data_IF_579574925396
#
_entry.id   IF_579574925396
#
_cell.length_a   1.000
_cell.length_b   1.000
_cell.length_c   1.000
_cell.angle_alpha   90.00
_cell.angle_beta   90.00
_cell.angle_gamma   90.00
#
_symmetry.space_group_name_H-M   'P 1'
#
loop_
_entity.id
_entity.type
_entity.pdbx_description
1 polymer ?
#
# COMPACT_ATOMS: atom_id res chain seq x y z
N UNK A 1 0.06 -31.84 -41.84
CA UNK A 1 0.03 -32.32 -40.06
C UNK A 1 0.52 -30.73 -39.23
N UNK A 2 -0.75 -30.48 -38.67
CA UNK A 2 -0.54 -29.33 -37.38
C UNK A 2 -0.66 -30.00 -35.97
N UNK A 3 0.85 -29.71 -35.80
CA UNK A 3 1.22 -29.87 -34.83
C UNK A 3 0.38 -29.12 -33.52
N UNK A 4 -0.36 -29.48 -32.85
CA UNK A 4 -0.89 -29.37 -31.35
C UNK A 4 -0.20 -29.08 -30.44
N UNK A 5 0.84 -27.51 -30.02
CA UNK A 5 1.24 -27.58 -28.67
C UNK A 5 0.22 -27.90 -28.13
N UNK A 6 0.24 -28.78 -26.93
CA UNK A 6 0.13 -28.77 -25.56
C UNK A 6 0.83 -27.83 -24.44
N UNK A 7 0.55 -26.57 -24.26
CA UNK A 7 0.95 -25.89 -23.16
C UNK A 7 0.31 -26.24 -21.27
N UNK A 8 1.20 -27.13 -21.14
CA UNK A 8 0.88 -27.67 -20.00
C UNK A 8 0.66 -26.22 -18.90
N UNK A 9 0.02 -26.39 -17.91
CA UNK A 9 0.32 -25.35 -16.71
C UNK A 9 1.56 -25.00 -15.94
N UNK A 10 2.13 -25.74 -16.28
CA UNK A 10 3.60 -25.71 -15.90
C UNK A 10 4.70 -24.58 -16.64
N UNK A 11 4.17 -24.61 -18.35
CA UNK A 11 4.51 -23.86 -19.08
C UNK A 11 4.40 -21.80 -19.34
N UNK A 12 3.48 -21.61 -18.31
CA UNK A 12 2.50 -20.11 -18.22
C UNK A 12 3.01 -19.88 -16.73
N UNK A 13 3.54 -21.20 -16.34
CA UNK A 13 4.54 -20.29 -14.87
C UNK A 13 6.05 -19.81 -15.26
N UNK A 14 6.76 -20.64 -16.33
CA UNK A 14 8.19 -20.16 -16.72
C UNK A 14 7.92 -19.06 -17.74
N UNK A 15 7.05 -18.47 -18.12
CA UNK A 15 6.91 -17.47 -19.33
C UNK A 15 6.76 -16.33 -18.18
N UNK A 16 5.63 -16.51 -17.51
CA UNK A 16 5.54 -15.21 -16.17
C UNK A 16 7.22 -15.48 -15.55
N UNK A 17 7.96 -15.97 -15.40
CA UNK A 17 8.88 -16.19 -14.53
C UNK A 17 10.00 -15.66 -15.63
N UNK A 18 10.01 -15.84 -16.99
CA UNK A 18 11.52 -15.19 -17.90
C UNK A 18 10.97 -13.82 -18.01
N UNK A 19 9.52 -13.21 -18.20
CA UNK A 19 8.86 -11.74 -17.88
C UNK A 19 9.38 -10.83 -16.79
N UNK A 20 9.38 -11.69 -15.77
CA UNK A 20 10.56 -10.71 -14.85
C UNK A 20 11.73 -10.44 -15.06
N UNK A 21 12.50 -11.39 -15.32
CA UNK A 21 13.86 -11.25 -16.05
C UNK A 21 14.02 -10.41 -16.86
N UNK A 22 13.01 -9.66 -17.64
CA UNK A 22 13.38 -9.00 -18.78
C UNK A 22 13.61 -7.35 -18.57
N UNK A 23 12.58 -7.41 -17.20
CA UNK A 23 12.05 -6.26 -16.65
C UNK A 23 13.61 -6.25 -15.47
N UNK A 24 14.28 -6.78 -14.88
CA UNK A 24 15.51 -6.48 -13.99
C UNK A 24 17.04 -5.63 -14.96
N UNK A 25 16.91 -6.10 -16.36
CA UNK A 25 18.17 -5.27 -16.87
C UNK A 25 19.35 -6.52 -16.09
N UNK A 26 19.24 -7.61 -16.07
CA UNK A 26 20.24 -8.47 -16.43
C UNK A 26 20.63 -8.52 -18.01
N UNK A 27 21.73 -8.00 -18.54
CA UNK A 27 22.39 -8.66 -19.86
C UNK A 27 23.15 -9.97 -19.99
N UNK A 28 22.39 -10.79 -20.56
CA UNK A 28 23.27 -11.69 -21.19
C UNK A 28 23.84 -12.82 -20.10
N UNK A 29 23.39 -12.73 -18.74
CA UNK A 29 23.63 -14.42 -18.19
C UNK A 29 22.36 -14.78 -17.72
N UNK A 30 22.11 -16.15 -18.18
CA UNK A 30 21.00 -17.12 -17.80
C UNK A 30 21.56 -17.32 -16.14
N UNK A 31 20.36 -16.58 -15.20
CA UNK A 31 20.15 -17.17 -14.22
C UNK A 31 20.61 -18.25 -13.72
N UNK A 32 21.10 -18.33 -12.16
CA UNK A 32 21.22 -19.53 -12.02
C UNK A 32 20.74 -20.15 -10.66
N UNK A 33 20.59 -21.38 -10.24
CA UNK A 33 19.61 -21.92 -9.86
C UNK A 33 19.70 -20.85 -8.66
N UNK A 34 20.53 -20.83 -7.91
CA UNK A 34 20.46 -20.00 -6.66
C UNK A 34 19.82 -18.71 -6.63
N UNK A 35 20.08 -17.76 -7.78
CA UNK A 35 19.35 -16.91 -8.38
C UNK A 35 17.33 -17.29 -8.28
N UNK A 36 17.34 -18.34 -8.72
CA UNK A 36 15.73 -18.85 -8.82
C UNK A 36 15.37 -19.10 -7.13
N UNK A 37 16.11 -19.48 -6.58
CA UNK A 37 15.55 -19.75 -5.38
C UNK A 37 15.96 -18.65 -4.33
N UNK A 38 16.16 -17.38 -4.75
CA UNK A 38 16.26 -16.06 -4.41
C UNK A 38 15.04 -15.82 -4.49
N UNK A 39 14.78 -15.55 -5.74
CA UNK A 39 13.89 -14.67 -6.54
C UNK A 39 12.56 -15.59 -5.76
N UNK A 40 12.17 -17.13 -6.38
CA UNK A 40 11.50 -17.75 -5.42
C UNK A 40 11.28 -17.34 -4.31
N UNK A 41 11.89 -17.29 -3.26
CA UNK A 41 11.60 -16.49 -1.76
C UNK A 41 11.28 -15.40 -1.97
N UNK A 42 11.49 -14.10 -2.80
CA UNK A 42 11.11 -12.99 -2.78
C UNK A 42 9.64 -13.00 -2.99
N UNK A 43 9.48 -13.66 -3.73
CA UNK A 43 8.01 -13.95 -4.57
C UNK A 43 7.05 -14.43 -3.46
N UNK A 44 7.46 -15.66 -3.05
CA UNK A 44 6.58 -16.15 -1.37
C UNK A 44 6.81 -15.22 -0.28
N UNK A 45 7.51 -14.69 -0.16
CA UNK A 45 7.72 -13.45 1.04
C UNK A 45 6.59 -12.27 0.82
N UNK A 46 6.12 -11.82 -0.59
CA UNK A 46 5.52 -10.86 -0.91
C UNK A 46 4.01 -11.19 -1.09
N UNK A 47 3.48 -12.70 -1.61
CA UNK A 47 2.21 -12.94 -1.77
C UNK A 47 2.03 -13.76 -0.55
N UNK A 48 2.58 -14.17 0.63
CA UNK A 48 2.08 -15.55 1.24
C UNK A 48 2.71 -14.53 2.81
N UNK A 49 0.93 -14.30 3.13
CA UNK A 49 0.85 -13.67 4.44
C UNK A 49 1.15 -14.67 5.36
N UNK A 50 2.00 -14.00 6.92
CA UNK A 50 2.49 -14.66 8.08
C UNK A 50 1.05 -15.22 8.86
N UNK A 51 0.08 -14.44 8.64
CA UNK A 51 -1.46 -14.43 9.35
C UNK A 51 -2.08 -15.36 8.85
N UNK A 52 -2.73 -16.47 9.54
CA UNK A 52 -3.95 -16.94 8.83
C UNK A 52 -5.11 -16.38 8.64
N UNK A 53 -5.47 -16.91 7.57
CA UNK A 53 -7.10 -16.16 6.94
C UNK A 53 -7.02 -14.25 5.97
N UNK A 54 -5.17 -13.84 6.24
CA UNK A 54 -4.63 -13.00 5.26
C UNK A 54 -4.53 -13.21 4.31
N UNK A 55 -4.51 -12.84 3.27
CA UNK A 55 -3.99 -13.02 1.96
C UNK A 55 -3.18 -11.51 1.29
N UNK A 56 -2.24 -11.81 0.39
CA UNK A 56 -1.60 -10.67 -0.05
C UNK A 56 -2.08 -10.88 -1.14
N UNK A 57 -2.43 -9.28 -2.03
CA UNK A 57 -2.68 -9.29 -3.91
C UNK A 57 -1.68 -7.62 -4.39
N UNK A 58 -1.26 -7.84 -5.38
CA UNK A 58 -1.07 -6.88 -5.99
C UNK A 58 -1.82 -6.13 -6.53
N UNK A 59 -2.17 -5.06 -6.60
CA UNK A 59 -3.05 -3.87 -7.13
C UNK A 59 -2.76 -2.94 -7.78
N UNK A 60 -3.15 -2.87 -9.70
CA UNK A 60 -2.51 -1.63 -10.15
C UNK A 60 -3.64 -0.37 -9.90
N UNK A 61 -2.87 0.49 -9.20
CA UNK A 61 -3.91 1.97 -8.96
C UNK A 61 -3.00 3.06 -9.19
N UNK A 62 -3.51 3.96 -9.70
CA UNK A 62 -2.74 5.65 -9.92
C UNK A 62 -1.30 5.65 -10.15
N UNK A 63 -1.01 4.30 -11.55
CA UNK A 63 0.18 4.43 -11.74
C UNK A 63 0.73 3.25 -11.08
N UNK A 64 0.75 2.76 -9.64
CA UNK A 64 1.57 2.24 -9.19
C UNK A 64 0.88 0.83 -9.20
N UNK A 65 1.90 0.01 -8.81
CA UNK A 65 1.62 -1.33 -8.47
C UNK A 65 1.64 -1.31 -6.82
N UNK A 66 0.22 -1.85 -5.70
CA UNK A 66 0.26 -1.50 -4.57
C UNK A 66 0.04 -3.27 -3.76
N UNK A 67 0.96 -3.42 -2.93
CA UNK A 67 0.17 -4.29 -2.37
C UNK A 67 -0.72 -4.29 -1.17
N UNK A 68 -1.88 -4.95 -1.35
CA UNK A 68 -2.48 -5.13 -0.10
C UNK A 68 -2.57 -6.18 0.57
N UNK A 69 -2.93 -6.18 2.12
CA UNK A 69 -3.57 -6.92 2.58
C UNK A 69 -4.72 -7.37 2.74
N UNK A 70 -5.40 -8.45 2.58
CA UNK A 70 -6.66 -8.56 2.61
C UNK A 70 -7.64 -9.70 3.71
N UNK A 71 -8.27 -9.55 4.49
CA UNK A 71 -9.06 -10.67 4.62
C UNK A 71 -10.86 -10.29 4.76
N UNK A 72 -11.60 -11.34 4.67
CA UNK A 72 -13.00 -11.69 4.97
C UNK A 72 -13.16 -11.36 3.13
N UNK A 73 -14.52 -11.71 3.15
CA UNK A 73 -14.96 -11.95 1.33
C UNK A 73 -16.29 -11.07 1.66
N UNK A 74 -17.35 -10.74 2.46
CA UNK A 74 -18.07 -10.25 2.56
C UNK A 74 -18.42 -8.89 3.55
N UNK A 75 -19.83 -8.39 3.57
CA UNK A 75 -19.53 -7.56 3.99
C UNK A 75 -19.09 -5.82 3.67
N UNK A 76 -19.44 -4.57 4.33
CA UNK A 76 -18.46 -3.11 4.48
C UNK A 76 -17.50 -3.65 4.16
N UNK A 77 -16.48 -2.47 3.08
CA UNK A 77 -15.37 -2.53 3.38
C UNK A 77 -14.91 -1.57 4.03
N UNK A 78 -14.05 -2.07 4.90
CA UNK A 78 -12.97 -1.56 5.51
C UNK A 78 -11.54 -1.23 4.99
N UNK A 79 -11.16 0.30 4.69
CA UNK A 79 -9.92 0.65 4.08
C UNK A 79 -9.13 0.73 5.89
N UNK A 80 -7.82 0.21 5.44
CA UNK A 80 -6.50 0.38 6.93
C UNK A 80 -5.88 0.88 6.37
N UNK A 81 -5.20 2.59 6.92
CA UNK A 81 -4.19 3.03 6.28
C UNK A 81 -3.00 3.33 7.36
N UNK A 82 -2.15 2.83 7.30
CA UNK A 82 -1.09 2.88 8.20
C UNK A 82 -0.17 4.41 7.73
N UNK A 83 0.49 4.49 9.41
CA UNK A 83 1.43 5.55 9.38
C UNK A 83 3.13 5.40 9.28
N UNK A 84 3.72 6.14 9.60
CA UNK A 84 5.28 6.38 9.30
C UNK A 84 5.73 5.93 10.61
N UNK A 85 6.72 4.87 10.83
CA UNK A 85 7.75 4.04 9.53
C UNK A 85 6.41 2.52 9.75
N UNK A 86 5.65 2.33 9.14
CA UNK A 86 4.73 1.36 9.92
C UNK A 86 4.42 0.13 8.36
N UNK A 87 4.05 -0.28 8.15
CA UNK A 87 3.00 -1.43 7.04
C UNK A 87 1.87 -1.71 7.56
N UNK A 88 1.10 -2.38 6.21
CA UNK A 88 0.06 -3.18 6.76
C UNK A 88 -0.23 -4.05 7.84
N UNK A 89 1.47 -4.39 8.19
CA UNK A 89 1.11 -5.30 9.50
C UNK A 89 0.79 -4.68 10.91
N UNK A 90 1.01 -3.54 10.67
CA UNK A 90 0.70 -2.83 11.83
C UNK A 90 -0.97 -3.05 12.09
N UNK A 91 -1.66 -3.52 11.04
CA UNK A 91 -3.08 -3.98 11.37
C UNK A 91 -3.47 -5.11 11.41
N UNK A 92 -2.30 -5.84 12.06
CA UNK A 92 -2.34 -7.55 11.81
C UNK A 92 -3.42 -7.76 13.01
N UNK A 93 -3.76 -7.11 14.02
CA UNK A 93 -4.47 -7.94 15.10
C UNK A 93 -6.35 -7.36 14.52
N UNK A 94 -6.67 -5.94 13.83
CA UNK A 94 -7.51 -5.17 13.07
C UNK A 94 -8.00 -6.49 12.31
N UNK A 95 -7.03 -6.64 11.51
CA UNK A 95 -7.42 -7.29 10.12
C UNK A 95 -8.53 -8.86 10.40
N UNK A 96 -7.84 -9.41 11.18
CA UNK A 96 -8.40 -10.78 11.58
C UNK A 96 -9.89 -10.80 12.37
N UNK A 97 -9.51 -9.91 13.39
CA UNK A 97 -10.80 -9.29 14.54
C UNK A 97 -12.07 -8.77 13.51
N UNK A 98 -11.77 -7.41 12.35
CA UNK A 98 -12.62 -6.70 11.65
C UNK A 98 -13.19 -7.92 10.60
N UNK A 99 -12.47 -8.94 9.97
CA UNK A 99 -13.11 -9.87 9.21
C UNK A 99 -13.78 -11.40 10.35
N UNK A 100 -13.31 -11.88 10.98
CA UNK A 100 -14.34 -12.23 12.30
C UNK A 100 -15.62 -11.47 13.12
N UNK A 101 -15.88 -10.08 12.59
CA UNK A 101 -17.08 -9.48 12.91
C UNK A 101 -17.79 -8.85 11.47
N UNK A 102 -17.67 -9.79 10.17
CA UNK A 102 -18.23 -9.92 8.69
C UNK A 102 -18.19 -8.95 8.03
N UNK A 103 -16.66 -8.02 8.27
CA UNK A 103 -16.67 -7.12 7.00
C UNK A 103 -15.19 -7.64 6.41
N UNK A 104 -15.59 -6.62 5.02
CA UNK A 104 -14.47 -7.61 4.16
C UNK A 104 -13.01 -6.16 4.28
N UNK A 105 -12.08 -6.43 4.97
CA UNK A 105 -10.87 -5.73 5.50
C UNK A 105 -9.49 -5.55 4.60
N UNK A 106 -9.27 -4.63 4.07
CA UNK A 106 -8.23 -4.36 3.23
C UNK A 106 -7.19 -2.96 4.17
N UNK A 107 -5.91 -3.55 4.05
CA UNK A 107 -4.72 -2.88 4.71
C UNK A 107 -3.47 -2.42 3.22
N UNK A 108 -3.50 -1.73 2.54
CA UNK A 108 -2.39 -1.49 1.79
C UNK A 108 -1.83 -1.34 2.46
N UNK A 109 0.15 -1.82 1.86
CA UNK A 109 1.30 -1.35 1.46
C UNK A 109 0.95 0.18 1.31
N UNK A 110 1.22 1.50 1.75
CA UNK A 110 1.14 2.69 1.18
C UNK A 110 2.28 3.16 0.14
N UNK A 111 2.03 3.91 -0.71
CA UNK A 111 2.91 4.37 -1.78
C UNK A 111 4.31 4.26 -1.45
N UNK A 112 5.80 3.70 -1.69
CA UNK A 112 6.86 3.64 -1.11
C UNK A 112 7.39 2.57 -0.24
N UNK A 113 6.19 2.15 0.39
CA UNK A 113 5.87 1.04 1.80
C UNK A 113 6.31 -0.53 0.97
N UNK A 114 6.72 -0.97 2.29
CA UNK A 114 6.88 -2.52 1.89
C UNK A 114 6.88 -3.28 0.54
N UNK A 115 5.88 -3.90 0.12
CA UNK A 115 6.25 -3.97 -1.78
C UNK A 115 5.42 -3.57 -2.53
N UNK A 116 5.09 -2.34 -2.61
CA UNK A 116 3.87 -1.49 -2.83
C UNK A 116 5.22 -0.47 -3.94
N UNK A 117 4.97 0.05 -5.13
CA UNK A 117 6.03 0.32 -5.89
C UNK A 117 6.63 1.85 -5.17
N UNK A 118 7.84 2.30 -5.44
CA UNK A 118 8.37 3.72 -4.85
C UNK A 118 8.69 4.28 -5.81
N UNK A 119 8.21 5.20 -5.99
CA UNK A 119 8.55 6.45 -7.36
C UNK A 119 9.99 6.97 -7.08
N UNK A 120 10.87 7.20 -7.68
CA UNK A 120 11.97 7.98 -7.38
C UNK A 120 11.68 9.30 -7.12
N UNK A 121 11.13 10.10 -7.70
CA UNK A 121 10.78 11.42 -7.54
C UNK A 121 9.81 11.66 -6.03
N UNK A 122 10.54 12.70 -5.31
CA UNK A 122 9.73 13.41 -4.39
C UNK A 122 8.36 14.65 -4.96
N UNK A 123 8.37 14.63 -5.53
CA UNK A 123 7.13 15.48 -6.50
C UNK A 123 5.93 13.87 -6.35
N UNK A 124 6.22 13.18 -6.50
CA UNK A 124 5.21 11.83 -6.76
C UNK A 124 4.36 10.95 -5.24
N UNK A 125 4.82 11.91 -4.27
CA UNK A 125 4.67 11.77 -2.63
C UNK A 125 3.51 13.08 -2.18
N UNK A 126 3.32 13.39 -2.88
CA UNK A 126 2.03 14.47 -2.72
C UNK A 126 0.87 14.00 -2.29
N UNK A 127 0.23 15.02 -0.66
CA UNK A 127 -1.08 14.13 -0.49
C UNK A 127 -2.33 13.99 -1.78
N UNK A 128 -2.33 14.68 -2.65
CA UNK A 128 -3.32 14.63 -4.24
C UNK A 128 -3.08 12.86 -4.29
N UNK A 129 -1.41 12.45 -5.01
CA UNK A 129 -1.54 11.59 -5.22
C UNK A 129 -1.61 10.63 -4.43
N UNK A 130 -1.41 10.79 -3.29
CA UNK A 130 -1.69 9.18 -1.85
C UNK A 130 -2.73 9.47 -2.20
N UNK A 131 -4.01 10.41 -2.08
CA UNK A 131 -5.14 10.20 -2.20
C UNK A 131 -5.89 9.41 -3.38
N UNK A 132 -5.40 9.92 -4.57
CA UNK A 132 -5.56 9.35 -5.66
C UNK A 132 -5.17 7.65 -5.79
N UNK A 133 -4.28 7.09 -5.24
CA UNK A 133 -3.84 5.77 -4.89
C UNK A 133 -5.08 5.05 -4.27
N UNK A 134 -5.81 5.56 -2.90
CA UNK A 134 -6.31 4.91 -2.21
C UNK A 134 -8.10 5.06 -3.12
N UNK A 135 -8.50 5.80 -3.44
CA UNK A 135 -9.75 5.98 -4.63
C UNK A 135 -9.41 5.01 -5.97
N UNK A 136 -8.14 4.99 -6.47
CA UNK A 136 -7.87 3.93 -7.33
C UNK A 136 -8.22 2.79 -6.82
N UNK A 137 -7.32 2.12 -5.58
CA UNK A 137 -7.54 0.84 -5.08
C UNK A 137 -9.04 0.47 -4.84
N UNK A 138 -10.30 1.48 -4.28
CA UNK A 138 -11.58 1.09 -4.00
C UNK A 138 -12.16 0.97 -5.62
N UNK A 139 -11.33 1.50 -6.80
CA UNK A 139 -12.10 1.38 -8.15
C UNK A 139 -11.75 0.03 -8.19
N UNK A 140 -10.66 -0.36 -8.61
CA UNK A 140 -10.16 -1.69 -8.72
C UNK A 140 -10.41 -2.90 -7.99
N UNK A 141 -11.00 -2.40 -6.60
CA UNK A 141 -11.74 -3.42 -6.00
C UNK A 141 -13.13 -3.76 -6.08
N UNK A 142 -13.48 -2.52 -6.48
CA UNK A 142 -15.26 -2.68 -7.20
C UNK A 142 -15.69 -2.14 -6.46
N UNK A 143 -15.43 -1.47 -5.12
CA UNK A 143 -15.96 -0.69 -4.12
C UNK A 143 -16.37 0.38 -4.62
N UNK A 144 -17.59 1.15 -4.16
CA UNK A 144 -17.98 2.51 -3.96
C UNK A 144 -18.03 2.92 -3.07
N UNK A 145 -17.95 2.24 -2.20
CA UNK A 145 -17.67 3.47 -0.77
C UNK A 145 -16.98 2.20 0.35
N UNK A 146 -16.16 2.64 0.97
CA UNK A 146 -15.65 2.05 1.99
C UNK A 146 -15.59 2.81 3.64
N UNK A 147 -15.69 2.18 4.59
CA UNK A 147 -14.71 2.92 5.95
C UNK A 147 -13.59 2.79 5.94
N UNK A 148 -13.30 4.30 6.18
CA UNK A 148 -12.03 4.69 6.33
C UNK A 148 -11.28 4.58 7.33
N UNK A 149 -9.67 3.98 7.77
CA UNK A 149 -9.70 4.21 9.56
C UNK A 149 -8.30 4.14 8.69
N UNK A 150 -7.11 5.53 9.55
CA UNK A 150 -6.04 6.03 9.45
C UNK A 150 -4.86 5.97 10.74
N UNK A 151 -3.86 5.86 10.87
CA UNK A 151 -3.49 6.19 12.30
C UNK A 151 -2.10 6.73 12.21
N UNK A 152 -1.34 7.73 12.61
CA UNK A 152 -0.12 8.88 12.55
C UNK A 152 -0.46 9.32 11.39
N UNK A 153 0.52 9.35 10.50
CA UNK A 153 0.22 9.60 9.10
C UNK A 153 -1.07 9.32 8.14
N UNK A 154 -1.29 8.03 8.07
CA UNK A 154 -2.11 7.46 7.83
C UNK A 154 -3.85 8.01 8.29
N UNK A 155 -3.73 8.77 9.31
CA UNK A 155 -4.67 9.91 9.22
C UNK A 155 -4.64 11.01 9.01
N UNK A 156 -3.70 11.63 8.33
CA UNK A 156 -3.31 12.35 7.81
C UNK A 156 -4.10 12.73 6.31
N UNK A 157 -3.80 11.28 6.13
CA UNK A 157 -3.74 10.63 4.28
C UNK A 157 -5.62 10.76 4.51
N UNK A 158 -5.93 10.04 5.31
CA UNK A 158 -7.47 9.49 5.48
C UNK A 158 -8.05 10.96 5.56
N UNK A 159 -7.90 12.24 6.45
CA UNK A 159 -8.47 13.07 6.63
C UNK A 159 -8.96 13.48 5.43
N UNK A 160 -7.63 13.77 4.26
CA UNK A 160 -7.41 14.17 3.12
C UNK A 160 -8.07 13.83 2.33
N UNK A 161 -8.03 12.45 1.79
CA UNK A 161 -8.89 11.60 0.99
C UNK A 161 -9.87 11.56 1.29
N UNK A 162 -10.73 11.41 1.92
CA UNK A 162 -12.34 11.62 3.16
C UNK A 162 -12.49 13.09 2.50
N UNK A 163 -12.00 14.41 2.55
CA UNK A 163 -12.32 15.74 2.64
C UNK A 163 -12.03 15.96 1.23
N UNK A 164 -11.56 15.08 -0.21
CA UNK A 164 -11.69 15.67 -1.53
C UNK A 164 -12.54 14.58 -1.91
N UNK A 165 -12.55 12.87 -1.72
CA UNK A 165 -13.71 12.26 -2.21
C UNK A 165 -15.13 11.93 -0.66
N UNK A 166 -15.77 13.16 -0.38
CA UNK A 166 -16.58 12.47 0.67
C UNK A 166 -17.69 11.29 0.17
N UNK A 167 -17.97 11.37 -0.56
CA UNK A 167 -18.95 9.98 -1.58
C UNK A 167 -18.12 8.94 -1.54
N UNK A 168 -17.39 8.53 -1.20
CA UNK A 168 -16.43 7.15 -1.16
C UNK A 168 -15.94 6.78 0.04
N UNK A 169 -16.88 7.60 1.15
CA UNK A 169 -16.54 7.11 2.50
C UNK A 169 -18.02 6.98 3.43
N UNK A 170 -17.91 6.17 3.68
CA UNK A 170 -19.29 5.89 5.22
C UNK A 170 -19.24 6.42 6.05
N UNK A 171 -17.71 6.07 7.02
CA UNK A 171 -17.46 6.65 7.79
C UNK A 171 -15.42 7.35 7.63
N UNK A 172 -15.40 7.81 8.80
CA UNK A 172 -13.93 7.91 9.16
C UNK A 172 -13.95 7.32 10.71
N UNK A 173 -12.76 6.80 10.80
CA UNK A 173 -11.66 6.41 12.13
C UNK A 173 -10.47 7.13 11.96
N UNK A 174 -10.04 8.62 12.18
CA UNK A 174 -8.81 8.79 12.88
C UNK A 174 -8.20 9.04 14.08
N UNK A 175 -6.90 8.02 14.39
CA UNK A 175 -6.45 7.79 15.32
C UNK A 175 -4.78 8.47 15.50
N UNK A 176 -4.76 8.80 16.68
CA UNK A 176 -3.43 9.77 16.67
C UNK A 176 -2.84 11.41 16.26
N UNK A 177 -3.90 11.30 15.29
CA UNK A 177 -3.86 12.74 14.48
C UNK A 177 -5.54 13.36 14.59
N UNK A 178 -5.88 14.41 14.93
CA UNK A 178 -6.90 14.58 14.90
C UNK A 178 -7.05 15.41 13.56
N UNK A 179 -8.51 15.87 13.15
CA UNK A 179 -8.49 16.82 12.22
C UNK A 179 -8.31 18.27 12.60
N UNK A 180 -7.11 19.04 12.06
CA UNK A 180 -6.57 20.38 12.74
C UNK A 180 -7.20 21.54 11.41
N UNK A 181 -7.61 21.23 10.19
CA UNK A 181 -8.12 22.05 9.57
C UNK A 181 -6.38 22.88 8.78
N UNK A 182 -7.16 23.97 8.13
CA UNK A 182 -5.61 24.57 7.64
C UNK A 182 -5.19 25.42 8.34
N UNK A 183 -3.88 25.43 8.37
CA UNK A 183 -3.20 26.32 9.74
C UNK A 183 -2.90 27.52 9.41
N UNK A 184 -2.89 28.37 9.66
CA UNK A 184 -2.86 30.04 9.38
C UNK A 184 -1.08 30.34 9.32
N UNK A 185 -0.42 29.63 9.49
CA UNK A 185 1.21 29.24 9.65
C UNK A 185 1.72 28.13 9.19
N UNK A 186 2.74 27.82 8.80
CA UNK A 186 3.56 26.56 8.51
C UNK A 186 3.69 25.67 9.95
N UNK A 187 3.15 24.70 9.76
CA UNK A 187 3.08 23.98 10.60
C UNK A 187 4.40 23.82 11.41
N UNK A 188 5.76 23.85 9.47
CA UNK A 188 7.25 23.43 10.48
C UNK A 188 7.39 24.52 11.20
N UNK A 189 7.24 25.56 10.89
CA UNK A 189 7.18 27.21 11.95
C UNK A 189 6.75 27.03 13.22
N UNK A 190 6.05 26.51 13.27
CA UNK A 190 4.79 26.34 14.38
C UNK A 190 5.35 25.19 15.50
N UNK A 191 5.82 24.15 15.01
CA UNK A 191 6.35 23.20 15.49
C UNK A 191 8.07 23.26 16.20
N UNK A 192 8.93 24.50 15.12
CA UNK A 192 10.10 24.58 15.84
C UNK A 192 9.86 25.58 16.54
N UNK A 193 9.12 26.01 16.86
CA UNK A 193 8.93 27.05 18.13
C UNK A 193 8.49 26.41 19.14
N UNK A 194 7.61 25.75 19.23
CA UNK A 194 6.97 24.73 20.38
C UNK A 194 7.64 23.91 20.79
N UNK A 195 8.52 23.38 20.02
CA UNK A 195 9.61 21.96 20.49
C UNK A 195 11.20 22.14 20.00
N UNK A 196 11.45 23.35 19.58
CA UNK A 196 12.89 23.25 18.95
C UNK A 196 13.52 22.02 17.72
N UNK A 197 14.83 21.67 18.71
CA UNK A 197 15.03 20.51 17.54
C UNK A 197 14.48 18.69 18.64
N UNK A 198 13.37 18.78 19.67
CA UNK A 198 12.97 17.32 19.92
C UNK A 198 12.17 16.88 18.89
N UNK A 199 11.43 17.89 17.91
CA UNK A 199 11.02 17.17 16.70
C UNK A 199 12.11 17.23 15.34
N UNK A 200 13.48 16.58 15.49
CA UNK A 200 14.22 16.61 14.89
C UNK A 200 13.97 16.05 13.27
N UNK A 201 13.32 14.95 13.20
CA UNK A 201 13.14 13.94 12.14
C UNK A 201 12.13 14.50 11.12
N UNK A 202 11.07 14.94 11.91
CA UNK A 202 10.08 16.42 10.92
C UNK A 202 10.86 16.94 10.25
N UNK A 203 11.86 17.64 10.81
CA UNK A 203 12.89 19.07 10.55
C UNK A 203 13.71 18.40 9.50
N UNK A 204 14.53 17.13 10.09
CA UNK A 204 15.21 16.79 8.89
C UNK A 204 14.68 16.49 7.57
N UNK A 205 13.34 15.72 7.35
CA UNK A 205 12.93 15.52 5.85
C UNK A 205 12.03 16.50 5.41
N UNK A 206 11.70 17.93 5.96
CA UNK A 206 11.57 18.91 5.47
C UNK A 206 12.62 20.40 4.58
N UNK A 207 14.14 19.47 5.35
CA UNK A 207 15.18 20.48 4.97
C UNK A 207 15.41 19.93 2.95
N UNK A 208 15.60 20.71 2.61
CA UNK A 208 16.53 20.75 1.06
C UNK A 208 17.31 20.20 1.33
N UNK A 209 17.42 19.16 0.18
CA UNK A 209 19.02 18.15 0.51
C UNK A 209 19.94 19.21 -0.39
#
# INVERSE_FOLDING_TARGET
>A
MRTKAIIGKASMDRLAFAMVFLLVGLEGQAATPADEKKIEGEIDMRMNSPIAGVNFRMIETNGISMRIAEAGSDGPLVLLVHGWPESWYSWRHQIAALAAAGYRVVAPDMRGYGSTTAPASAEEYDIVTIAADLIGLLDALGEEKAVMVGHDWGSIVAWQTVLFHPSRFSALVAMSVPYGGRPERSPMVEWREAYGDNFYYILYHNEPG
#
